data_IF_924582210208
#
_entry.id   IF_924582210208
#
_cell.length_a   1.000
_cell.length_b   1.000
_cell.length_c   1.000
_cell.angle_alpha   90.00
_cell.angle_beta   90.00
_cell.angle_gamma   90.00
#
_symmetry.space_group_name_H-M   'P 1'
#
loop_
_entity.id
_entity.type
_entity.pdbx_description
1 polymer ?
#
# COMPACT_ATOMS: atom_id res chain seq x y z
N UNK A 1 -7.11 39.04 -0.77
CA UNK A 1 -6.88 40.18 -0.03
C UNK A 1 -8.52 40.74 0.40
N UNK A 2 -8.21 41.09 1.53
CA UNK A 2 -7.71 41.17 2.52
C UNK A 2 -8.96 41.64 3.79
N UNK A 3 -9.21 40.85 5.09
CA UNK A 3 -9.61 41.19 6.09
C UNK A 3 -10.38 40.36 7.33
N UNK A 4 -9.31 39.81 7.87
CA UNK A 4 -9.33 39.18 9.30
C UNK A 4 -7.86 39.46 9.65
N UNK A 5 -7.26 40.64 9.80
CA UNK A 5 -5.96 40.44 10.57
C UNK A 5 -6.36 41.75 11.38
N UNK A 6 -7.06 41.75 12.58
CA UNK A 6 -7.01 42.82 13.37
C UNK A 6 -8.06 42.53 14.29
N UNK A 7 -7.90 41.10 15.67
CA UNK A 7 -8.24 41.91 16.99
C UNK A 7 -7.83 40.45 17.50
N UNK A 8 -6.97 40.32 18.11
CA UNK A 8 -6.88 40.12 19.64
C UNK A 8 -5.33 40.31 20.25
N UNK A 9 -4.99 41.24 20.17
CA UNK A 9 -4.14 41.52 21.06
C UNK A 9 -4.90 42.64 22.21
N UNK A 10 -4.42 42.33 23.02
CA UNK A 10 -4.27 42.87 24.37
C UNK A 10 -4.70 41.66 26.21
N UNK A 11 -3.92 41.33 26.57
CA UNK A 11 -4.02 40.52 27.49
C UNK A 11 -2.70 40.93 28.59
N UNK A 12 -2.30 42.15 29.00
CA UNK A 12 -1.57 42.49 29.78
C UNK A 12 -2.00 43.19 31.21
N UNK A 13 -2.40 42.12 32.49
CA UNK A 13 -2.33 42.06 33.64
C UNK A 13 -1.14 41.45 34.36
N UNK A 14 -0.11 42.36 35.02
CA UNK A 14 0.30 41.63 36.35
C UNK A 14 -0.28 41.24 37.46
N UNK A 15 0.51 40.22 38.37
CA UNK A 15 0.45 40.55 39.30
C UNK A 15 1.17 39.94 40.42
N UNK A 16 2.33 40.54 41.06
CA UNK A 16 3.69 40.36 42.38
C UNK A 16 2.97 39.63 43.16
N UNK A 17 3.11 38.80 43.83
CA UNK A 17 2.94 38.50 44.92
C UNK A 17 3.90 37.72 46.24
N UNK A 18 4.89 38.45 46.48
CA UNK A 18 5.81 38.08 47.93
C UNK A 18 6.25 37.05 48.34
N UNK A 19 7.82 37.27 48.65
CA UNK A 19 8.24 36.07 49.81
C UNK A 19 8.11 36.40 51.12
N UNK A 20 7.16 36.09 51.90
CA UNK A 20 7.86 36.09 53.42
C UNK A 20 7.60 34.25 53.72
N UNK A 21 8.56 34.13 54.76
CA UNK A 21 8.63 32.63 55.91
C UNK A 21 9.23 31.62 55.70
N UNK A 22 10.39 31.86 56.48
CA UNK A 22 11.33 30.91 56.41
C UNK A 22 11.05 29.61 57.23
N UNK A 23 11.39 28.49 57.03
CA UNK A 23 11.15 27.46 57.83
C UNK A 23 12.44 26.35 57.15
N UNK A 24 13.67 25.89 57.89
CA UNK A 24 14.03 25.22 57.92
C UNK A 24 13.79 23.52 58.23
N UNK A 25 13.03 23.13 57.08
CA UNK A 25 12.28 21.68 57.04
C UNK A 25 14.10 20.97 56.26
N UNK A 26 14.41 19.62 57.14
CA UNK A 26 15.29 18.74 56.94
C UNK A 26 15.65 18.31 55.72
N UNK A 27 16.82 18.08 54.90
CA UNK A 27 16.76 17.67 53.54
C UNK A 27 16.79 16.23 54.05
N UNK A 28 15.59 15.78 53.78
CA UNK A 28 15.46 14.38 53.54
C UNK A 28 15.86 14.14 51.98
N UNK A 29 16.07 13.83 51.38
CA UNK A 29 16.72 14.06 49.89
C UNK A 29 15.65 12.42 49.93
N UNK A 30 14.27 12.09 49.22
CA UNK A 30 13.58 11.09 48.81
C UNK A 30 14.74 10.75 47.45
N UNK A 31 15.74 9.96 47.20
CA UNK A 31 16.41 9.86 46.04
C UNK A 31 14.75 9.11 45.20
N UNK A 32 14.59 10.01 44.66
CA UNK A 32 13.76 9.62 43.47
C UNK A 32 14.49 8.46 42.43
N UNK A 33 14.36 7.22 42.82
CA UNK A 33 14.04 6.09 41.62
C UNK A 33 13.70 6.88 40.42
N UNK A 34 14.43 7.84 39.63
CA UNK A 34 14.01 8.20 38.47
C UNK A 34 14.29 6.86 37.34
N UNK A 35 12.43 6.54 37.18
CA UNK A 35 11.86 5.20 37.00
C UNK A 35 12.53 5.24 35.12
N UNK A 36 13.28 4.13 35.10
CA UNK A 36 13.63 3.92 33.65
C UNK A 36 12.38 3.14 32.88
N UNK A 37 11.38 4.05 32.93
CA UNK A 37 9.75 4.35 32.18
C UNK A 37 10.20 4.26 31.18
N UNK A 38 11.32 5.67 30.94
CA UNK A 38 11.09 5.92 29.19
C UNK A 38 11.25 5.43 28.31
N UNK A 39 12.30 4.04 28.36
CA UNK A 39 13.14 2.78 27.21
C UNK A 39 12.13 2.10 26.15
N UNK A 40 10.91 2.47 26.66
CA UNK A 40 9.45 2.05 25.83
C UNK A 40 8.82 2.57 25.62
N UNK A 41 9.16 4.47 24.70
CA UNK A 41 8.35 5.19 23.95
C UNK A 41 8.98 4.76 22.57
N UNK A 42 8.20 4.05 21.91
CA UNK A 42 8.16 3.98 20.38
C UNK A 42 8.19 5.33 19.65
N UNK A 43 9.17 6.22 19.24
CA UNK A 43 9.12 7.03 18.20
C UNK A 43 8.46 6.80 17.08
N UNK A 44 7.56 7.65 16.92
CA UNK A 44 7.05 7.69 15.49
C UNK A 44 5.17 7.74 15.23
N UNK A 45 5.04 8.15 16.20
CA UNK A 45 3.09 8.24 15.75
C UNK A 45 2.72 9.26 16.95
N UNK A 46 2.25 10.54 16.83
CA UNK A 46 2.01 11.86 17.35
C UNK A 46 0.54 11.90 17.02
N UNK A 47 -0.49 12.58 18.01
CA UNK A 47 -1.60 12.72 18.24
C UNK A 47 -2.20 13.18 17.08
N UNK A 48 -1.39 14.21 16.34
CA UNK A 48 -1.40 14.54 14.84
C UNK A 48 -1.61 14.09 13.49
N UNK A 49 -0.94 12.38 14.13
CA UNK A 49 -0.89 11.42 13.03
C UNK A 49 -2.51 10.42 13.02
N UNK A 50 -2.47 10.25 13.86
CA UNK A 50 -3.76 10.33 14.22
C UNK A 50 -5.63 10.85 13.93
N UNK A 51 -5.19 12.07 14.27
CA UNK A 51 -5.89 13.05 13.67
C UNK A 51 -6.25 13.76 11.96
N UNK A 52 -5.04 13.19 11.55
CA UNK A 52 -4.61 13.66 10.24
C UNK A 52 -5.49 12.44 9.50
N UNK A 53 -5.21 11.22 9.70
CA UNK A 53 -5.93 9.70 9.37
C UNK A 53 -7.53 10.06 9.58
N UNK A 54 -7.79 10.04 10.30
CA UNK A 54 -9.36 10.14 11.04
C UNK A 54 -9.85 11.22 9.72
N UNK A 55 -9.59 12.26 9.67
CA UNK A 55 -10.35 13.56 8.85
C UNK A 55 -9.89 12.69 7.53
N UNK A 56 -8.75 12.22 6.61
CA UNK A 56 -8.27 11.77 5.46
C UNK A 56 -9.38 10.57 5.37
N UNK A 57 -9.98 9.49 5.82
CA UNK A 57 -10.61 8.29 5.80
C UNK A 57 -11.72 8.81 5.43
N UNK A 58 -12.41 9.74 6.65
CA UNK A 58 -13.81 10.53 6.69
C UNK A 58 -13.89 11.26 5.33
N UNK A 59 -13.08 12.31 4.98
CA UNK A 59 -13.06 12.72 3.23
C UNK A 59 -13.31 11.54 2.29
N UNK A 60 -12.89 10.62 2.72
CA UNK A 60 -12.50 9.22 1.47
C UNK A 60 -14.03 8.58 1.79
N UNK A 61 -15.10 9.63 2.43
CA UNK A 61 -16.46 8.76 2.58
C UNK A 61 -16.54 7.49 3.71
N UNK A 62 -15.48 6.78 4.34
CA UNK A 62 -15.42 6.14 5.11
C UNK A 62 -16.26 6.11 6.52
N UNK A 63 -16.94 5.77 6.97
CA UNK A 63 -17.32 6.08 8.53
C UNK A 63 -16.85 6.07 9.56
N UNK A 64 -17.24 7.25 10.52
CA UNK A 64 -16.52 7.34 12.00
C UNK A 64 -15.67 6.21 12.66
N UNK A 65 -16.97 5.31 12.94
CA UNK A 65 -16.33 4.56 13.73
C UNK A 65 -15.72 3.25 12.86
N UNK A 66 -15.42 3.17 11.36
CA UNK A 66 -14.13 2.24 10.83
C UNK A 66 -13.06 2.97 10.45
N UNK A 67 -13.03 4.17 10.97
CA UNK A 67 -12.56 5.58 10.44
C UNK A 67 -11.04 4.79 11.87
N UNK A 68 -11.99 5.08 13.04
CA UNK A 68 -11.15 5.19 14.18
C UNK A 68 -10.41 3.73 14.58
N UNK A 69 -11.05 2.26 14.04
CA UNK A 69 -10.82 1.27 14.03
C UNK A 69 -9.49 1.15 13.09
N UNK A 70 -10.00 1.83 12.07
CA UNK A 70 -8.60 2.16 11.25
C UNK A 70 -7.45 2.61 11.46
N UNK A 71 -7.46 3.77 12.27
CA UNK A 71 -6.34 4.98 12.46
C UNK A 71 -5.50 3.85 13.18
N UNK A 72 -6.48 3.43 14.84
CA UNK A 72 -5.82 2.76 15.67
C UNK A 72 -4.99 1.48 15.51
N UNK A 73 -5.37 0.72 14.28
CA UNK A 73 -4.52 -0.25 14.22
C UNK A 73 -3.61 -0.45 13.28
N UNK A 74 -3.60 1.21 12.61
CA UNK A 74 -2.27 1.25 11.72
C UNK A 74 -0.96 1.66 11.87
N UNK A 75 0.04 0.80 11.75
CA UNK A 75 1.35 0.82 12.18
C UNK A 75 1.80 2.12 11.56
N UNK A 76 1.39 3.05 10.69
CA UNK A 76 1.51 4.62 10.21
C UNK A 76 0.65 5.00 9.74
N UNK A 77 -0.63 5.59 10.55
CA UNK A 77 -2.23 6.27 10.41
C UNK A 77 -1.98 7.61 9.91
N UNK A 78 -0.70 8.48 9.45
CA UNK A 78 -0.77 9.03 8.65
C UNK A 78 -0.35 8.50 7.32
N UNK A 79 0.41 7.74 7.25
CA UNK A 79 0.14 7.03 5.41
C UNK A 79 -0.83 6.24 5.19
N UNK A 80 -1.39 5.46 5.76
CA UNK A 80 -2.84 4.85 5.45
C UNK A 80 -4.11 6.09 5.35
N UNK A 81 -4.16 7.49 5.76
CA UNK A 81 -4.93 8.38 5.42
C UNK A 81 -4.73 9.20 4.30
N UNK A 82 -3.50 9.33 3.85
CA UNK A 82 -3.05 9.55 2.63
C UNK A 82 -3.45 8.83 1.26
N UNK A 83 -3.13 7.44 1.93
CA UNK A 83 -3.64 6.18 0.90
C UNK A 83 -4.94 6.45 0.41
N UNK A 84 -5.61 6.73 1.53
CA UNK A 84 -7.27 6.34 0.86
C UNK A 84 -7.56 7.85 0.58
N UNK A 85 -7.39 8.32 0.95
CA UNK A 85 -7.70 10.15 0.06
C UNK A 85 -7.00 10.17 -1.09
N UNK A 86 -5.76 9.65 -1.40
CA UNK A 86 -5.33 9.65 -3.27
C UNK A 86 -6.23 8.77 -3.86
N UNK A 87 -6.52 7.89 -3.52
CA UNK A 87 -7.18 6.20 -4.31
C UNK A 87 -8.67 7.35 -4.42
N UNK A 88 -9.62 7.45 -3.19
CA UNK A 88 -10.90 7.67 -3.40
C UNK A 88 -11.11 8.95 -4.72
N UNK A 89 -9.99 9.96 -4.44
CA UNK A 89 -9.52 10.88 -6.04
C UNK A 89 -9.99 10.22 -7.31
N UNK A 90 -10.30 9.02 -7.52
CA UNK A 90 -10.29 7.93 -8.82
C UNK A 90 -11.47 7.46 -8.72
N UNK A 91 -12.17 7.90 -8.47
CA UNK A 91 -13.64 7.59 -7.95
C UNK A 91 -13.99 6.10 -7.58
N UNK A 92 -12.95 5.32 -6.69
CA UNK A 92 -12.93 4.40 -5.80
C UNK A 92 -13.42 4.56 -4.49
N UNK A 93 -14.54 3.57 -3.96
CA UNK A 93 -15.04 3.87 -3.25
C UNK A 93 -13.92 3.71 -1.40
N UNK A 94 -14.54 4.73 -0.40
CA UNK A 94 -13.82 4.85 0.65
C UNK A 94 -13.45 2.79 1.14
N UNK A 95 -14.23 2.61 1.14
CA UNK A 95 -14.25 0.82 1.55
C UNK A 95 -12.94 0.25 1.06
N UNK A 96 -13.09 0.29 -0.39
CA UNK A 96 -12.36 -0.58 -1.36
C UNK A 96 -11.01 0.02 -1.46
N UNK A 97 -10.51 1.48 -1.38
CA UNK A 97 -9.54 2.31 -0.86
C UNK A 97 -8.76 1.74 0.79
N UNK A 98 -10.18 1.30 1.47
CA UNK A 98 -9.30 1.37 3.06
C UNK A 98 -8.56 0.19 3.16
N UNK A 99 -9.47 -0.83 2.47
CA UNK A 99 -9.30 -2.55 2.29
C UNK A 99 -7.84 -2.24 1.85
N UNK A 100 -7.33 -1.81 0.59
CA UNK A 100 -6.46 -2.14 -0.08
C UNK A 100 -5.08 -1.26 1.05
N UNK A 101 -5.38 0.02 1.16
CA UNK A 101 -4.11 0.76 2.11
C UNK A 101 -3.61 -0.14 3.24
N UNK A 102 -4.92 -0.57 3.92
CA UNK A 102 -4.54 -1.48 5.43
C UNK A 102 -3.73 -3.03 5.34
N UNK A 103 -3.53 -3.89 4.01
CA UNK A 103 -2.95 -4.75 3.54
C UNK A 103 -1.82 -4.53 2.89
N UNK A 104 -0.95 -3.69 2.65
CA UNK A 104 0.12 -3.39 2.57
C UNK A 104 1.16 -2.22 3.40
N UNK A 105 2.29 -2.94 3.30
CA UNK A 105 3.50 -2.30 3.76
C UNK A 105 3.73 -1.17 3.75
N UNK A 106 3.26 -0.76 2.47
CA UNK A 106 4.04 0.87 2.18
C UNK A 106 2.22 1.59 1.75
N UNK A 107 1.31 2.21 2.47
CA UNK A 107 0.12 2.81 1.74
C UNK A 107 0.61 3.97 0.53
N UNK A 108 1.61 4.66 1.01
CA UNK A 108 1.51 5.92 0.04
C UNK A 108 2.06 5.60 -1.30
N UNK A 109 3.00 4.33 -1.70
CA UNK A 109 3.25 3.81 -2.97
C UNK A 109 2.20 3.09 -3.37
N UNK A 110 1.21 2.27 -2.62
CA UNK A 110 0.29 1.61 -2.79
C UNK A 110 -0.39 2.63 -3.80
N UNK A 111 -1.16 3.93 -3.51
CA UNK A 111 -2.08 4.70 -3.59
C UNK A 111 -0.88 5.89 -4.79
N UNK A 112 0.36 5.96 -4.91
CA UNK A 112 0.74 6.07 -6.18
C UNK A 112 0.43 5.16 -7.52
N UNK A 113 0.75 3.88 -7.18
CA UNK A 113 0.61 2.83 -7.98
C UNK A 113 -0.75 2.67 -8.65
N UNK A 114 -2.03 3.08 -8.08
CA UNK A 114 -3.29 3.23 -8.42
C UNK A 114 -3.64 4.57 -8.91
N UNK A 115 -3.59 5.39 -8.77
CA UNK A 115 -3.34 6.80 -9.55
C UNK A 115 -2.73 6.43 -10.33
N UNK A 116 -1.56 6.30 -10.85
CA UNK A 116 -0.77 6.45 -11.73
C UNK A 116 -0.92 5.77 -13.18
N UNK A 117 -1.54 4.11 -13.20
CA UNK A 117 -2.22 2.98 -13.65
C UNK A 117 -3.67 3.76 -14.21
N UNK A 118 -4.58 4.33 -13.01
CA UNK A 118 -5.43 5.17 -13.20
C UNK A 118 -5.63 6.13 -14.48
N UNK A 119 -4.14 6.97 -14.33
CA UNK A 119 -5.05 8.08 -14.88
C UNK A 119 -3.92 7.99 -16.31
N UNK A 120 -2.81 6.77 -16.72
CA UNK A 120 -1.60 6.63 -17.40
C UNK A 120 -2.22 5.23 -18.59
N UNK A 121 -3.15 4.68 -18.02
CA UNK A 121 -3.47 2.97 -18.68
C UNK A 121 -4.60 2.55 -18.02
N UNK A 122 -5.77 3.34 -18.14
CA UNK A 122 -7.39 3.38 -18.11
C UNK A 122 -7.80 2.13 -18.42
N UNK A 123 -7.86 1.36 -19.53
CA UNK A 123 -8.24 0.38 -20.28
C UNK A 123 -8.67 -0.60 -19.63
N UNK A 124 -8.19 -0.90 -18.23
CA UNK A 124 -8.72 -1.89 -17.20
C UNK A 124 -9.79 -1.90 -15.90
N UNK A 125 -10.38 -3.01 -15.30
CA UNK A 125 -10.86 -2.99 -14.81
C UNK A 125 -10.36 -2.24 -13.22
N UNK A 126 -10.58 -1.29 -12.56
CA UNK A 126 -10.16 -0.96 -11.37
C UNK A 126 -9.63 -1.75 -10.10
N UNK A 127 -10.79 -3.06 -9.70
CA UNK A 127 -10.24 -4.24 -9.42
C UNK A 127 -8.79 -5.03 -9.60
N UNK A 128 -8.62 -4.78 -10.79
CA UNK A 128 -7.51 -5.61 -11.42
C UNK A 128 -5.77 -4.85 -10.98
N UNK A 129 -6.24 -3.31 -10.80
CA UNK A 129 -5.34 -2.33 -10.44
C UNK A 129 -5.37 -2.35 -9.28
N UNK A 130 -6.21 -2.58 -8.50
CA UNK A 130 -6.22 -2.63 -6.56
C UNK A 130 -5.60 -4.02 -6.12
N UNK A 131 -5.79 -5.02 -6.86
CA UNK A 131 -4.97 -6.47 -6.86
C UNK A 131 -3.54 -6.23 -6.77
N UNK A 132 -3.14 -5.59 -8.27
CA UNK A 132 -1.85 -5.49 -8.47
C UNK A 132 -0.91 -4.97 -7.79
N UNK A 133 -1.42 -3.59 -7.78
CA UNK A 133 -0.78 -2.63 -7.02
C UNK A 133 -0.32 -3.57 -5.06
N UNK A 134 -1.83 -3.84 -4.89
CA UNK A 134 -1.18 -4.65 -3.59
C UNK A 134 -0.41 -5.77 -3.57
N UNK A 135 -0.37 -6.42 -4.40
CA UNK A 135 0.32 -7.79 -4.43
C UNK A 135 1.79 -7.56 -4.68
N UNK A 136 2.04 -6.38 -5.67
CA UNK A 136 2.78 -5.87 -6.09
C UNK A 136 4.29 -5.75 -4.60
N UNK A 137 5.59 -5.93 -4.24
CA UNK A 137 6.61 -5.65 -3.27
C UNK A 137 6.76 -4.52 -3.30
N UNK A 138 7.37 -3.38 -4.50
CA UNK A 138 7.22 -2.61 -5.03
C UNK A 138 6.24 -1.95 -6.08
N UNK A 139 5.06 -0.86 -5.43
CA UNK A 139 4.16 -0.37 -6.32
C UNK A 139 4.78 0.41 -7.28
N UNK A 140 6.03 1.35 -6.66
CA UNK A 140 6.28 2.31 -8.20
C UNK A 140 7.17 2.10 -9.33
N UNK A 141 7.61 0.64 -8.68
CA UNK A 141 8.38 -0.24 -10.10
C UNK A 141 7.40 -0.46 -11.00
N UNK A 142 6.26 -1.35 -10.37
CA UNK A 142 4.79 -2.19 -10.89
C UNK A 142 3.92 -1.20 -11.64
N UNK A 143 3.65 -0.18 -11.16
CA UNK A 143 3.11 1.16 -11.98
C UNK A 143 3.62 1.72 -13.08
N UNK A 144 4.51 1.96 -13.11
CA UNK A 144 6.31 2.47 -13.75
C UNK A 144 5.77 1.39 -15.32
N UNK A 145 6.67 -0.28 -15.09
CA UNK A 145 6.24 -1.61 -16.33
C UNK A 145 4.82 -1.31 -16.33
N UNK A 146 3.78 -1.01 -15.75
CA UNK A 146 2.82 -1.39 -16.57
C UNK A 146 2.45 -0.42 -17.83
N UNK A 147 2.44 0.85 -17.16
CA UNK A 147 1.93 2.17 -17.77
C UNK A 147 3.38 2.26 -18.96
N UNK A 148 4.40 1.97 -18.87
CA UNK A 148 5.44 2.23 -19.92
C UNK A 148 5.13 0.97 -21.10
N UNK A 149 4.80 -0.38 -20.55
CA UNK A 149 4.41 -1.42 -21.40
C UNK A 149 3.48 -1.56 -22.00
N UNK A 150 2.18 -0.42 -21.29
CA UNK A 150 1.03 -0.26 -22.28
C UNK A 150 0.96 0.60 -23.31
N UNK A 151 1.71 1.74 -23.06
CA UNK A 151 1.98 2.88 -23.53
C UNK A 151 3.38 2.86 -25.08
N UNK A 152 4.20 2.05 -24.66
CA UNK A 152 5.27 1.34 -25.74
C UNK A 152 4.79 0.92 -26.94
N UNK A 153 4.44 -0.37 -26.05
CA UNK A 153 4.06 -1.77 -27.17
C UNK A 153 2.22 -1.38 -27.69
N UNK A 154 1.36 -0.77 -27.34
CA UNK A 154 -0.16 -0.30 -27.34
C UNK A 154 -0.50 -1.82 -26.88
N UNK A 155 0.02 -2.38 -25.44
CA UNK A 155 -1.09 -3.53 -24.85
C UNK A 155 -1.98 -2.71 -24.06
N UNK A 156 -2.69 -3.88 -24.15
CA UNK A 156 -3.94 -3.99 -23.34
C UNK A 156 -3.80 -3.77 -21.48
N UNK A 157 -4.33 -3.01 -21.04
CA UNK A 157 -3.23 -2.56 -19.25
C UNK A 157 -3.53 -4.01 -18.86
N UNK A 158 -4.44 -4.93 -18.72
CA UNK A 158 -4.69 -6.18 -18.14
C UNK A 158 -3.23 -7.12 -18.33
N UNK A 159 -2.95 -6.99 -19.39
CA UNK A 159 -2.13 -7.47 -20.44
C UNK A 159 -0.46 -7.34 -19.95
N UNK A 160 -0.38 -5.44 -19.56
CA UNK A 160 0.74 -5.16 -18.84
C UNK A 160 0.58 -5.67 -17.55
N UNK A 161 -0.52 -5.41 -17.01
CA UNK A 161 -0.29 -5.89 -15.72
C UNK A 161 -0.30 -7.31 -15.16
N UNK A 162 -0.49 -8.31 -15.89
CA UNK A 162 -0.32 -9.85 -15.91
C UNK A 162 1.05 -9.77 -16.08
N UNK A 163 1.55 -9.13 -17.06
CA UNK A 163 3.29 -9.20 -17.57
C UNK A 163 4.39 -8.69 -16.43
N UNK A 164 3.88 -7.78 -15.71
CA UNK A 164 4.66 -6.83 -14.87
C UNK A 164 4.18 -7.50 -13.37
N UNK A 165 3.93 -8.69 -13.08
CA UNK A 165 3.22 -8.69 -11.70
C UNK A 165 4.09 -10.10 -11.75
N UNK A 166 4.66 -10.88 -13.11
CA UNK A 166 5.11 -12.22 -12.79
C UNK A 166 6.54 -11.90 -12.90
N UNK A 167 6.96 -10.54 -13.22
CA UNK A 167 8.44 -10.34 -13.46
C UNK A 167 9.44 -10.18 -12.26
N UNK A 168 7.90 -9.48 -11.46
CA UNK A 168 8.48 -8.57 -9.77
C UNK A 168 8.47 -10.02 -8.76
N UNK A 169 8.05 -10.97 -9.48
CA UNK A 169 7.73 -12.84 -8.21
C UNK A 169 8.65 -13.05 -9.09
N UNK A 170 9.74 -13.70 -9.61
CA UNK A 170 10.56 -14.17 -9.97
C UNK A 170 12.11 -13.45 -9.10
N UNK A 171 12.12 -12.61 -8.62
CA UNK A 171 12.88 -11.63 -7.83
C UNK A 171 13.39 -12.89 -6.42
N UNK A 172 11.94 -13.28 -5.72
CA UNK A 172 11.79 -14.25 -4.49
C UNK A 172 12.54 -15.80 -5.13
N UNK A 173 11.88 -15.69 -6.58
CA UNK A 173 12.72 -17.43 -6.31
C UNK A 173 14.36 -17.55 -7.15
N UNK A 174 15.00 -16.34 -6.84
CA UNK A 174 16.48 -16.46 -7.55
C UNK A 174 17.23 -16.27 -6.35
N UNK A 175 16.74 -16.01 -4.72
CA UNK A 175 17.64 -15.69 -3.54
C UNK A 175 17.68 -17.15 -3.03
N UNK A 176 18.53 -17.80 -3.18
CA UNK A 176 19.22 -19.10 -2.93
C UNK A 176 19.03 -19.36 -1.18
N UNK A 177 18.44 -19.59 -0.42
CA UNK A 177 18.14 -19.53 0.62
C UNK A 177 19.21 -20.54 1.24
N UNK A 178 20.38 -19.90 1.06
CA UNK A 178 22.15 -20.23 1.51
C UNK A 178 21.58 -19.90 3.18
N UNK A 179 21.27 -20.42 4.46
CA UNK A 179 21.75 -20.61 5.61
C UNK A 179 23.34 -20.45 5.90
N UNK A 180 24.23 -19.48 6.32
CA UNK A 180 25.04 -20.01 6.88
C UNK A 180 25.53 -21.10 7.89
N UNK A 181 26.06 -22.48 7.08
CA UNK A 181 25.81 -23.23 8.26
C UNK A 181 25.64 -24.61 7.18
N UNK A 182 24.95 -25.10 5.57
CA UNK A 182 25.33 -26.04 4.79
C UNK A 182 26.28 -25.78 4.11
N UNK A 183 27.03 -26.35 4.08
CA UNK A 183 27.88 -27.06 3.08
C UNK A 183 28.00 -28.43 2.93
N UNK A 184 27.34 -28.24 1.72
CA UNK A 184 26.79 -29.78 1.31
C UNK A 184 27.02 -29.45 -0.40
N UNK A 185 27.64 -28.72 -1.38
CA UNK A 185 27.99 -28.71 -2.99
C UNK A 185 28.40 -29.79 -3.51
N UNK A 186 27.50 -30.75 -3.81
CA UNK A 186 28.09 -31.62 -4.73
C UNK A 186 28.63 -30.70 -5.96
N UNK A 187 30.24 -31.58 -6.26
CA UNK A 187 31.03 -30.55 -7.64
C UNK A 187 30.02 -30.41 -9.02
N UNK A 188 29.95 -28.91 -9.57
CA UNK A 188 29.62 -29.05 -10.82
C UNK A 188 30.51 -29.19 -11.64
N UNK A 189 30.17 -30.93 -12.38
CA UNK A 189 30.90 -30.56 -13.75
C UNK A 189 30.06 -29.91 -14.90
N UNK A 190 31.31 -29.14 -15.17
CA UNK A 190 31.25 -28.91 -16.43
C UNK A 190 31.27 -29.29 -17.69
N UNK A 191 30.26 -29.20 -18.37
CA UNK A 191 30.34 -29.84 -19.56
C UNK A 191 31.29 -28.96 -20.59
N UNK A 192 32.09 -29.96 -21.30
CA UNK A 192 33.20 -29.50 -22.56
C UNK A 192 32.23 -28.31 -23.65
N UNK A 193 32.40 -27.20 -24.06
CA UNK A 193 31.92 -26.56 -25.08
C UNK A 193 31.81 -27.27 -26.41
N UNK A 194 30.80 -28.24 -27.10
CA UNK A 194 30.60 -28.62 -28.21
C UNK A 194 29.73 -27.82 -28.93
N UNK A 195 30.05 -27.79 -30.22
CA UNK A 195 29.05 -26.91 -31.69
C UNK A 195 27.65 -26.67 -31.11
N UNK A 196 27.25 -25.97 -31.08
CA UNK A 196 25.62 -25.80 -31.73
C UNK A 196 25.24 -25.07 -32.82
N UNK A 197 25.07 -25.94 -33.46
CA UNK A 197 24.63 -25.48 -35.28
C UNK A 197 23.43 -24.88 -35.20
N UNK A 198 23.27 -23.91 -36.55
CA UNK A 198 22.45 -22.98 -36.41
C UNK A 198 21.06 -23.69 -37.12
N UNK A 199 19.98 -23.72 -36.38
CA UNK A 199 18.49 -24.20 -36.73
C UNK A 199 17.96 -23.44 -37.97
N UNK A 200 17.68 -23.64 -38.97
CA UNK A 200 17.39 -22.68 -39.81
C UNK A 200 15.74 -22.15 -39.54
N UNK A 201 15.42 -20.77 -39.98
CA UNK A 201 14.43 -19.92 -39.80
C UNK A 201 13.21 -20.42 -40.28
N UNK A 202 12.21 -20.80 -39.32
CA UNK A 202 10.78 -20.68 -39.76
C UNK A 202 10.09 -19.16 -40.35
N UNK A 203 9.24 -19.61 -41.55
CA UNK A 203 9.01 -18.25 -42.21
C UNK A 203 7.08 -18.79 -41.55
N UNK A 204 6.74 -17.48 -41.47
CA UNK A 204 5.65 -17.01 -41.00
C UNK A 204 4.34 -17.32 -42.32
N UNK A 205 3.64 -18.50 -42.35
CA UNK A 205 2.67 -19.18 -43.14
C UNK A 205 1.37 -19.33 -42.22
N UNK A 206 0.21 -18.76 -42.15
CA UNK A 206 -1.26 -19.44 -42.35
C UNK A 206 -2.06 -20.00 -41.48
N UNK A 207 -2.65 -19.33 -40.35
CA UNK A 207 -3.92 -19.99 -39.76
C UNK A 207 -4.94 -19.42 -40.30
N UNK A 208 -5.67 -19.94 -40.61
CA UNK A 208 -7.30 -19.71 -41.22
C UNK A 208 -7.84 -19.53 -40.39
N UNK A 209 -8.85 -19.07 -40.01
CA UNK A 209 -10.37 -18.99 -39.18
C UNK A 209 -11.26 -19.67 -39.61
N UNK A 210 -11.77 -20.99 -38.67
CA UNK A 210 -13.03 -21.76 -38.77
C UNK A 210 -14.17 -21.01 -38.39
N UNK A 211 -15.25 -20.96 -39.10
CA UNK A 211 -16.53 -20.22 -38.28
C UNK A 211 -17.18 -21.39 -36.85
N UNK A 212 -18.09 -20.37 -36.31
CA UNK A 212 -18.80 -21.47 -35.02
C UNK A 212 -19.75 -22.07 -35.44
N UNK A 213 -20.01 -23.10 -35.29
CA UNK A 213 -21.15 -23.98 -35.09
C UNK A 213 -21.75 -23.63 -33.96
N UNK A 214 -23.08 -23.38 -34.29
CA UNK A 214 -24.69 -23.27 -33.51
C UNK A 214 -24.95 -23.94 -33.01
N UNK A 215 -25.34 -24.47 -31.86
CA UNK A 215 -26.27 -25.52 -31.42
C UNK A 215 -26.80 -24.96 -30.30
N UNK A 216 -28.53 -24.55 -30.02
CA UNK A 216 -29.45 -24.36 -28.93
C UNK A 216 -29.86 -25.52 -28.18
N UNK A 217 -30.39 -25.33 -26.95
CA UNK A 217 -30.94 -26.06 -26.01
C UNK A 217 -30.81 -25.52 -24.69
N UNK A 218 -30.69 -24.89 -23.49
CA UNK A 218 -32.17 -24.47 -22.51
C UNK A 218 -32.17 -25.15 -21.26
N UNK A 219 -32.60 -24.77 -20.40
CA UNK A 219 -32.37 -24.50 -18.96
C UNK A 219 -32.65 -25.36 -17.74
N UNK A 220 -32.53 -25.88 -17.00
CA UNK A 220 -33.08 -26.50 -15.93
C UNK A 220 -32.50 -25.86 -14.37
N UNK A 221 -33.27 -25.64 -13.01
CA UNK A 221 -32.96 -24.66 -12.12
C UNK A 221 -32.37 -25.56 -10.83
N UNK A 222 -31.41 -25.07 -9.76
CA UNK A 222 -31.38 -25.37 -8.93
C UNK A 222 -31.75 -24.57 -7.87
N UNK A 223 -32.74 -24.73 -6.52
CA UNK A 223 -32.71 -24.55 -5.86
C UNK A 223 -32.49 -23.56 -4.74
N UNK A 224 -32.84 -22.58 -4.21
CA UNK A 224 -32.21 -21.79 -3.30
C UNK A 224 -32.84 -22.21 -1.80
N UNK A 225 -32.06 -22.77 -0.94
CA UNK A 225 -32.26 -22.84 0.55
C UNK A 225 -31.74 -22.07 1.96
N UNK A 226 -32.44 -20.88 2.21
CA UNK A 226 -31.53 -20.48 3.15
C UNK A 226 -31.55 -20.98 4.97
N UNK A 227 -30.10 -20.96 5.50
CA UNK A 227 -30.44 -20.98 6.97
C UNK A 227 -30.36 -20.38 7.63
N UNK A 228 -31.28 -20.72 8.61
CA UNK A 228 -30.81 -19.16 9.92
C UNK A 228 -30.22 -20.46 10.66
N UNK A 229 -29.43 -19.37 11.36
CA UNK A 229 -28.92 -19.42 12.42
C UNK A 229 -28.38 -18.32 13.40
#
# INVERSE_FOLDING_TARGET
MAMWKLMRSLGMRSAVASIIGGSLIGLAIPVRAAVLDDIFIRPGVDEADYNACARDLVRGRVTAAVAADACAKAIRPRDLGICVQRITRNNISGDDALSVCRQVRRPVEAANCVTEIARRAPSTATVNVLDGCRRSLLPERFSRCVVDLSRELKLATDQSIANCIDATDRSRDLVPTVLPGSTTTPPVTTPPAGSVTPAPPVSPGQTTPTPPTTTPGSPRPGTVTPQRF
#
